data_IF_940266653114
#
_entry.id   IF_940266653114
#
_cell.length_a   1.000
_cell.length_b   1.000
_cell.length_c   1.000
_cell.angle_alpha   90.00
_cell.angle_beta   90.00
_cell.angle_gamma   90.00
#
_symmetry.space_group_name_H-M   'P 1'
#
loop_
_entity.id
_entity.type
_entity.pdbx_description
1 polymer ?
#
# COMPACT_ATOMS: atom_id res chain seq x y z
N UNK A 1 -5.97 22.68 -2.61
CA UNK A 1 -5.53 21.50 -2.25
C UNK A 1 -6.32 20.90 -3.95
N UNK A 2 -5.23 19.73 -4.33
CA UNK A 2 -5.70 19.32 -5.39
C UNK A 2 -6.65 17.71 -5.24
N UNK A 3 -8.00 17.76 -6.30
CA UNK A 3 -8.71 16.32 -6.45
C UNK A 3 -8.26 15.42 -6.31
N UNK A 4 -8.20 14.05 -5.77
CA UNK A 4 -7.55 12.56 -5.65
C UNK A 4 -8.25 12.23 -7.05
N UNK A 5 -7.54 11.03 -7.95
CA UNK A 5 -7.75 10.41 -8.93
C UNK A 5 -7.68 8.64 -8.27
N UNK A 6 -9.15 7.99 -8.04
CA UNK A 6 -8.66 7.44 -7.27
C UNK A 6 -9.34 5.89 -8.79
N UNK A 7 -8.09 4.73 -9.25
CA UNK A 7 -8.05 3.81 -10.06
C UNK A 7 -8.26 2.24 -9.41
N UNK A 8 -8.41 1.48 -10.42
CA UNK A 8 -8.15 0.10 -9.69
C UNK A 8 -7.38 -0.59 -10.98
N UNK A 9 -5.82 -1.18 -10.47
CA UNK A 9 -5.12 -1.88 -11.46
C UNK A 9 -5.67 -3.36 -11.85
N UNK A 10 -5.64 -3.95 -12.95
CA UNK A 10 -6.57 -4.89 -13.55
C UNK A 10 -6.38 -5.81 -14.60
N UNK A 11 -5.53 -6.76 -14.75
CA UNK A 11 -5.45 -7.48 -15.34
C UNK A 11 -4.27 -6.98 -16.67
N UNK A 12 -3.86 -5.64 -15.69
CA UNK A 12 -2.52 -5.20 -16.32
C UNK A 12 -2.91 -3.89 -16.93
N UNK A 13 -4.35 -3.49 -16.65
CA UNK A 13 -4.53 -2.38 -17.41
C UNK A 13 -4.85 -1.38 -15.86
N UNK A 14 -5.06 0.07 -16.27
CA UNK A 14 -5.55 1.01 -14.96
C UNK A 14 -7.00 1.36 -15.16
N UNK A 15 -7.50 1.03 -14.32
CA UNK A 15 -8.94 1.78 -14.52
C UNK A 15 -9.08 2.54 -13.84
N UNK A 16 -9.52 4.06 -14.23
CA UNK A 16 -10.29 4.81 -13.43
C UNK A 16 -11.27 4.78 -13.08
N UNK A 17 -11.60 4.58 -11.50
CA UNK A 17 -13.00 4.87 -11.72
C UNK A 17 -14.00 5.41 -10.36
N UNK A 18 -12.68 6.63 -9.73
CA UNK A 18 -13.76 7.23 -9.12
C UNK A 18 -12.60 8.80 -8.77
N UNK A 19 -13.57 9.81 -7.95
CA UNK A 19 -12.38 10.87 -7.58
C UNK A 19 -13.02 11.20 -5.89
N UNK A 20 -11.90 11.24 -5.38
CA UNK A 20 -12.39 12.39 -4.12
C UNK A 20 -11.76 13.55 -4.55
N UNK A 21 -13.01 14.27 -4.47
CA UNK A 21 -12.60 15.78 -4.25
C UNK A 21 -13.12 16.38 -2.62
N UNK A 22 -12.18 17.20 -2.85
CA UNK A 22 -11.18 18.21 -1.31
C UNK A 22 -11.93 19.27 -1.51
N UNK A 23 -12.90 19.59 -0.22
CA UNK A 23 -13.14 20.74 -0.36
C UNK A 23 -13.50 20.91 1.42
N UNK A 24 -12.52 22.38 1.06
CA UNK A 24 -11.96 22.97 2.66
C UNK A 24 -13.38 23.47 3.61
N UNK A 25 -14.75 23.32 2.89
CA UNK A 25 -15.81 23.94 3.70
C UNK A 25 -16.83 22.96 3.93
N UNK A 26 -16.89 21.96 3.19
CA UNK A 26 -18.07 21.65 3.32
C UNK A 26 -17.99 19.56 3.56
N UNK A 27 -16.22 19.11 3.82
CA UNK A 27 -15.83 17.78 4.24
C UNK A 27 -15.37 18.04 2.50
N UNK A 28 -14.57 16.78 2.41
CA UNK A 28 -14.19 15.44 1.38
C UNK A 28 -15.56 14.97 0.80
N UNK A 29 -15.66 14.53 -0.49
CA UNK A 29 -16.68 13.65 -0.91
C UNK A 29 -15.81 12.78 -1.96
N UNK A 30 -16.24 11.66 -1.92
CA UNK A 30 -15.85 10.63 -3.18
C UNK A 30 -17.03 10.13 -3.82
N UNK A 31 -16.79 10.30 -5.50
CA UNK A 31 -17.75 9.82 -6.59
C UNK A 31 -17.40 9.01 -7.60
N UNK A 32 -18.24 7.64 -7.85
CA UNK A 32 -17.74 7.28 -8.76
C UNK A 32 -17.67 7.64 -10.14
N UNK A 33 -17.03 7.33 -11.02
CA UNK A 33 -17.24 8.48 -12.48
C UNK A 33 -18.58 7.34 -13.11
N UNK A 34 -19.93 8.01 -13.16
CA UNK A 34 -20.59 7.93 -13.84
C UNK A 34 -20.76 6.59 -15.21
N UNK A 35 -19.45 6.46 -15.47
CA UNK A 35 -19.60 5.31 -16.82
C UNK A 35 -19.01 4.31 -16.16
N UNK A 36 -18.24 3.97 -15.07
CA UNK A 36 -17.93 2.97 -14.16
C UNK A 36 -18.89 2.70 -13.04
N UNK A 37 -19.70 3.17 -12.51
CA UNK A 37 -20.88 2.87 -12.05
C UNK A 37 -21.96 2.23 -12.94
N UNK A 38 -22.05 2.58 -13.99
CA UNK A 38 -23.09 2.39 -14.72
C UNK A 38 -22.94 0.83 -15.64
N UNK A 39 -21.31 0.62 -15.86
CA UNK A 39 -20.96 -0.56 -16.18
C UNK A 39 -21.35 -1.95 -15.31
N UNK A 40 -21.70 -3.12 -16.20
CA UNK A 40 -22.32 -4.14 -15.75
C UNK A 40 -21.17 -5.30 -15.17
N UNK A 41 -20.14 -4.68 -15.42
CA UNK A 41 -18.74 -5.64 -15.33
C UNK A 41 -18.06 -5.05 -14.45
N UNK A 42 -18.21 -3.79 -13.85
CA UNK A 42 -17.71 -3.00 -12.51
C UNK A 42 -18.03 -3.69 -11.03
N UNK A 43 -16.80 -3.40 -10.84
CA UNK A 43 -16.81 -3.96 -9.27
C UNK A 43 -16.81 -2.82 -8.02
N UNK A 44 -17.20 -2.53 -6.89
CA UNK A 44 -16.94 -2.06 -6.05
C UNK A 44 -15.63 -1.77 -5.87
N UNK A 45 -15.65 -0.85 -4.70
CA UNK A 45 -14.50 -0.48 -4.09
C UNK A 45 -14.50 -1.63 -2.88
N UNK A 46 -15.52 -1.30 -2.11
CA UNK A 46 -15.71 -2.27 -0.96
C UNK A 46 -17.37 -2.45 -0.80
N UNK A 47 -18.21 -3.02 -0.15
CA UNK A 47 -19.06 -3.57 0.23
C UNK A 47 -20.06 -1.81 1.14
N UNK A 48 -18.97 -1.23 1.65
CA UNK A 48 -19.56 -0.07 2.66
C UNK A 48 -19.44 1.23 1.28
N UNK A 49 -18.91 0.95 0.10
CA UNK A 49 -18.99 1.50 -1.23
C UNK A 49 -19.57 1.19 -2.00
N UNK A 50 -20.71 0.68 -2.20
CA UNK A 50 -21.43 -0.21 -3.18
C UNK A 50 -21.19 0.95 -4.79
N UNK A 51 -21.74 0.60 -5.77
CA UNK A 51 -21.69 1.41 -7.28
C UNK A 51 -22.47 2.12 -6.93
N UNK A 52 -22.40 3.46 -7.23
CA UNK A 52 -23.35 4.43 -7.16
C UNK A 52 -22.95 5.88 -7.69
N UNK A 53 -24.08 6.46 -8.55
CA UNK A 53 -23.71 7.81 -9.37
C UNK A 53 -23.91 8.91 -8.08
N UNK A 54 -24.38 8.29 -7.32
CA UNK A 54 -24.24 9.46 -6.26
C UNK A 54 -23.10 9.67 -5.28
N UNK A 55 -22.95 10.67 -4.48
CA UNK A 55 -21.30 11.55 -3.92
C UNK A 55 -21.85 10.40 -2.85
N UNK A 56 -20.54 9.72 -2.07
CA UNK A 56 -20.45 9.47 -0.91
C UNK A 56 -19.80 10.95 0.12
N UNK A 57 -20.61 11.08 1.18
CA UNK A 57 -20.09 11.37 2.54
C UNK A 57 -18.54 11.07 3.09
N UNK A 58 -17.36 12.43 3.56
CA UNK A 58 -16.43 12.01 4.12
C UNK A 58 -16.52 10.56 5.20
N UNK A 59 -17.72 10.84 5.73
CA UNK A 59 -17.80 9.85 6.96
C UNK A 59 -18.42 8.29 6.47
N UNK A 60 -19.01 8.39 4.90
CA UNK A 60 -19.24 6.91 4.58
C UNK A 60 -17.72 6.75 3.85
N UNK A 61 -16.79 6.76 3.17
CA UNK A 61 -15.77 6.85 2.47
C UNK A 61 -14.24 6.70 3.21
N UNK A 62 -14.19 7.50 4.07
CA UNK A 62 -13.13 7.96 4.93
C UNK A 62 -12.64 6.41 5.98
N UNK A 63 -13.73 5.43 6.21
CA UNK A 63 -13.37 4.13 6.98
C UNK A 63 -12.57 3.71 6.00
N UNK A 64 -12.71 3.35 4.83
CA UNK A 64 -11.91 2.44 3.40
C UNK A 64 -10.82 3.02 3.32
N UNK A 65 -10.43 4.32 3.03
CA UNK A 65 -9.48 4.75 2.12
C UNK A 65 -8.48 5.28 3.38
N UNK A 66 -9.02 5.54 4.56
CA UNK A 66 -7.93 5.58 5.89
C UNK A 66 -7.67 4.61 6.12
N UNK A 67 -8.21 3.09 6.46
CA UNK A 67 -7.61 1.54 6.03
C UNK A 67 -6.89 1.28 5.46
N UNK A 68 -6.36 1.67 4.32
CA UNK A 68 -5.36 1.78 3.07
C UNK A 68 -4.15 2.03 4.00
N UNK A 69 -3.86 2.73 4.77
CA UNK A 69 -2.96 3.37 5.48
C UNK A 69 -1.97 2.67 6.76
N UNK A 70 -1.07 2.69 6.84
CA UNK A 70 -0.58 2.39 8.34
C UNK A 70 -1.21 3.29 9.62
N UNK A 71 -0.85 2.67 10.73
CA UNK A 71 -1.49 3.13 11.80
C UNK A 71 -0.05 3.26 12.67
N UNK A 72 -0.49 4.14 13.45
CA UNK A 72 0.48 3.88 14.95
C UNK A 72 1.54 4.46 14.44
N UNK A 73 2.62 4.55 15.33
CA UNK A 73 4.39 5.03 14.61
C UNK A 73 4.56 4.73 13.51
N UNK A 74 4.23 3.65 12.90
CA UNK A 74 4.66 3.80 11.46
C UNK A 74 3.78 4.98 10.96
N UNK A 75 2.70 5.24 10.29
CA UNK A 75 2.16 6.57 10.01
C UNK A 75 2.60 7.60 10.78
N UNK A 76 2.88 7.75 11.82
CA UNK A 76 3.37 9.21 12.27
C UNK A 76 5.14 9.63 11.74
N UNK A 77 5.47 8.31 11.91
CA UNK A 77 7.38 8.20 10.63
C UNK A 77 6.63 8.51 8.94
N UNK A 78 5.68 7.88 8.72
CA UNK A 78 5.49 8.19 7.01
C UNK A 78 5.18 9.78 7.17
N UNK A 79 3.97 10.72 7.92
CA UNK A 79 3.83 11.88 7.98
C UNK A 79 4.70 12.56 7.90
N UNK A 80 5.86 12.21 8.88
CA UNK A 80 6.70 13.24 9.36
C UNK A 80 7.86 13.11 7.89
N UNK A 81 7.96 12.31 7.37
CA UNK A 81 8.96 11.44 6.08
C UNK A 81 7.98 12.56 4.83
N UNK A 82 6.82 12.73 4.93
CA UNK A 82 5.68 13.84 3.80
C UNK A 82 5.80 15.03 3.95
N UNK A 83 6.37 15.34 5.38
CA UNK A 83 6.02 16.81 5.53
C UNK A 83 4.32 17.21 5.82
N UNK A 84 3.67 16.52 6.40
CA UNK A 84 1.94 16.62 6.28
C UNK A 84 1.73 15.95 7.95
N UNK A 85 0.80 16.65 8.44
CA UNK A 85 0.02 15.90 9.83
C UNK A 85 -0.41 14.61 9.25
N UNK A 86 -0.36 13.65 10.29
CA UNK A 86 -0.43 12.31 10.87
C UNK A 86 -1.63 12.25 10.55
N UNK A 87 -2.88 13.16 10.06
CA UNK A 87 -4.62 13.38 10.99
C UNK A 87 -5.03 13.99 9.11
N UNK A 88 -3.86 14.28 8.46
CA UNK A 88 -4.32 14.57 6.75
C UNK A 88 -3.91 13.08 6.27
N UNK A 89 -4.97 12.32 6.15
CA UNK A 89 -5.20 10.62 5.38
C UNK A 89 -5.00 10.95 4.03
N UNK A 90 -5.95 12.05 3.35
CA UNK A 90 -5.73 12.03 2.17
C UNK A 90 -4.54 12.70 1.42
N UNK A 91 -3.61 13.82 2.40
CA UNK A 91 -2.32 13.83 1.91
C UNK A 91 -1.58 12.58 1.91
N UNK A 92 -1.14 12.09 2.51
CA UNK A 92 -0.49 10.76 2.69
C UNK A 92 -1.13 9.79 1.72
N UNK A 93 -2.05 9.91 1.42
CA UNK A 93 -2.78 8.86 0.30
C UNK A 93 -2.41 9.25 -1.16
N UNK A 94 -2.18 10.39 -1.38
CA UNK A 94 -2.03 11.75 -2.48
C UNK A 94 -0.72 11.42 -2.99
N UNK A 95 0.18 10.87 -1.54
CA UNK A 95 1.98 10.70 -2.17
C UNK A 95 2.71 9.56 -1.83
N UNK A 96 1.46 8.36 -1.32
CA UNK A 96 1.70 7.08 -1.41
C UNK A 96 0.96 5.88 -1.03
N UNK A 97 -0.46 6.38 -2.23
CA UNK A 97 -1.57 6.03 -2.46
C UNK A 97 -1.45 4.79 -3.62
N UNK A 98 0.21 4.90 -4.47
CA UNK A 98 0.24 4.17 -5.89
C UNK A 98 0.08 2.57 -5.77
N UNK A 99 0.73 2.26 -4.47
CA UNK A 99 0.58 0.81 -4.43
C UNK A 99 0.16 0.82 -3.09
N UNK A 100 -1.21 0.29 -3.05
CA UNK A 100 -2.12 -0.09 -1.42
C UNK A 100 -2.21 -1.44 -1.40
N UNK A 101 -2.98 -1.30 -0.34
CA UNK A 101 -3.21 -3.14 -0.66
C UNK A 101 -4.48 -3.00 -1.51
N UNK A 102 -4.78 -4.20 -1.81
CA UNK A 102 -5.76 -4.76 -3.25
C UNK A 102 -5.29 -4.13 -4.34
N UNK A 103 -6.21 -3.93 -5.43
CA UNK A 103 -6.18 -3.19 -6.43
C UNK A 103 -6.01 -1.30 -6.28
N UNK A 104 -5.65 -1.29 -5.43
CA UNK A 104 -6.37 0.15 -5.29
C UNK A 104 -5.55 1.55 -5.37
N UNK A 105 -5.49 2.31 -6.43
CA UNK A 105 -3.84 3.20 -7.04
C UNK A 105 -4.98 4.39 -6.75
N UNK A 106 -4.27 5.73 -5.79
CA UNK A 106 -4.31 6.78 -5.29
C UNK A 106 -3.79 7.75 -5.84
N UNK A 107 -3.90 8.73 -6.75
CA UNK A 107 -3.20 9.51 -7.15
C UNK A 107 -3.69 11.28 -7.43
N UNK A 108 -2.75 12.07 -6.75
CA UNK A 108 -3.16 13.56 -7.10
C UNK A 108 -3.92 13.64 -8.40
N UNK A 109 -4.89 14.25 -8.91
CA UNK A 109 -5.76 14.52 -10.31
C UNK A 109 -4.94 15.41 -10.50
N UNK A 110 -4.14 16.37 -10.56
CA UNK A 110 -3.15 17.48 -10.87
C UNK A 110 -1.54 17.04 -11.59
N UNK A 111 -1.56 15.58 -10.92
CA UNK A 111 -0.21 15.35 -11.27
C UNK A 111 -0.83 14.20 -12.97
N UNK A 112 -0.50 14.99 -13.63
CA UNK A 112 -0.87 15.43 -15.31
C UNK A 112 -0.11 14.65 -15.98
N UNK A 113 0.58 13.78 -14.85
CA UNK A 113 1.72 13.32 -15.51
C UNK A 113 2.07 11.75 -16.59
N UNK A 114 1.73 12.08 -17.95
CA UNK A 114 1.29 10.80 -18.61
C UNK A 114 2.51 9.98 -18.64
N UNK A 115 3.99 10.40 -17.87
CA UNK A 115 4.57 9.40 -17.81
C UNK A 115 4.36 8.25 -16.74
N UNK A 116 3.05 8.24 -15.93
CA UNK A 116 2.60 7.38 -14.90
C UNK A 116 2.38 5.85 -15.81
N UNK A 117 1.69 6.87 -17.08
CA UNK A 117 1.03 5.37 -17.92
C UNK A 117 2.61 4.76 -18.98
N UNK A 118 3.24 5.85 -18.91
CA UNK A 118 4.69 5.58 -20.04
C UNK A 118 5.78 5.07 -19.04
N UNK A 119 6.02 5.33 -17.87
CA UNK A 119 7.05 5.10 -16.72
C UNK A 119 7.13 3.58 -16.99
N UNK A 120 8.36 3.07 -17.93
CA UNK A 120 8.44 1.56 -17.76
C UNK A 120 8.63 0.58 -16.18
N UNK A 121 7.33 -0.10 -16.61
CA UNK A 121 7.45 -0.87 -15.20
C UNK A 121 8.95 -1.56 -14.79
N UNK A 122 9.83 -1.69 -14.17
CA UNK A 122 10.87 -1.58 -13.67
C UNK A 122 11.54 -2.48 -12.34
N UNK A 123 12.11 -3.26 -12.17
CA UNK A 123 12.65 -3.94 -10.84
C UNK A 123 14.22 -2.99 -10.73
N UNK A 124 14.26 -2.78 -9.47
CA UNK A 124 15.87 -2.41 -9.00
C UNK A 124 16.41 -3.50 -7.71
N UNK A 125 17.29 -3.87 -8.21
CA UNK A 125 17.84 -5.00 -7.12
C UNK A 125 18.33 -4.54 -5.78
N UNK A 126 17.99 -5.06 -4.58
CA UNK A 126 17.66 -4.40 -3.59
C UNK A 126 18.80 -5.13 -2.68
N UNK A 127 20.60 -4.53 -1.85
CA UNK A 127 21.59 -5.72 -1.84
C UNK A 127 21.10 -5.62 -0.41
N UNK A 128 21.71 -7.10 0.37
CA UNK A 128 21.29 -6.72 1.52
C UNK A 128 21.68 -5.91 2.29
N UNK A 129 23.25 -4.82 1.97
CA UNK A 129 23.12 -4.08 3.18
C UNK A 129 22.21 -2.99 2.30
N UNK A 130 21.49 -2.69 1.66
CA UNK A 130 20.37 -2.18 2.05
C UNK A 130 19.19 -2.24 2.67
N UNK A 131 18.81 -3.65 2.10
CA UNK A 131 17.79 -4.37 3.34
C UNK A 131 17.88 -3.97 5.03
N UNK A 132 19.31 -4.54 5.33
CA UNK A 132 19.78 -4.21 6.83
C UNK A 132 19.75 -2.48 7.24
N UNK A 133 19.56 -1.61 6.29
CA UNK A 133 19.12 -0.36 6.19
C UNK A 133 17.73 -0.37 6.89
N UNK A 134 17.15 -0.24 5.80
CA UNK A 134 15.65 -0.38 5.85
C UNK A 134 14.80 -0.84 6.86
N UNK A 135 15.46 -2.28 7.49
CA UNK A 135 14.74 -2.74 9.04
C UNK A 135 15.84 -1.91 9.94
N UNK A 136 16.56 -1.52 9.85
CA UNK A 136 17.48 -0.78 11.19
C UNK A 136 16.27 -0.21 12.26
N UNK A 137 15.33 1.25 11.77
CA UNK A 137 14.44 1.80 12.59
C UNK A 137 13.33 2.54 11.48
N UNK A 138 12.16 2.41 12.07
CA UNK A 138 10.87 2.76 11.50
C UNK A 138 10.91 3.91 10.61
N UNK A 139 11.43 4.84 11.11
CA UNK A 139 12.17 6.13 10.33
C UNK A 139 12.49 5.74 8.53
N UNK A 140 13.51 4.60 8.61
CA UNK A 140 14.17 4.15 8.05
C UNK A 140 13.26 3.49 6.82
N UNK A 141 12.23 2.38 7.36
CA UNK A 141 11.55 2.16 6.47
C UNK A 141 10.40 2.77 5.99
N UNK A 142 10.18 4.48 6.97
CA UNK A 142 9.16 4.92 6.21
C UNK A 142 9.60 5.94 4.92
N UNK A 143 10.66 5.96 5.05
CA UNK A 143 11.86 6.63 3.90
C UNK A 143 11.51 5.74 2.34
N UNK A 144 11.75 4.92 2.84
CA UNK A 144 11.39 3.99 1.98
C UNK A 144 10.26 3.13 1.24
N UNK A 145 9.15 3.18 2.14
CA UNK A 145 7.75 3.35 1.59
C UNK A 145 7.47 4.78 0.76
N UNK A 146 7.93 6.02 1.35
CA UNK A 146 7.50 7.19 0.51
C UNK A 146 8.61 6.93 -0.70
N UNK A 147 9.69 6.60 -0.58
CA UNK A 147 10.31 6.32 -1.96
C UNK A 147 9.61 5.63 -2.85
N UNK A 148 9.12 4.57 -2.58
CA UNK A 148 8.67 3.71 -3.41
C UNK A 148 6.62 4.04 -3.68
N UNK A 149 6.26 5.11 -3.51
CA UNK A 149 5.00 5.50 -2.78
C UNK A 149 3.76 4.74 -2.65
N UNK A 150 4.18 3.95 -1.47
CA UNK A 150 3.79 2.62 -1.12
C UNK A 150 3.21 2.73 0.46
N UNK A 151 1.85 2.06 0.69
CA UNK A 151 1.25 2.19 1.49
C UNK A 151 0.82 1.13 2.13
N UNK A 152 1.08 0.52 3.36
CA UNK A 152 0.38 -0.66 3.57
C UNK A 152 0.09 -0.43 4.88
N UNK A 153 -1.35 -0.86 5.23
CA UNK A 153 -2.15 -0.87 6.57
C UNK A 153 -1.20 -2.04 7.55
N UNK A 154 -2.21 -1.39 8.92
CA UNK A 154 -1.51 -1.86 9.55
C UNK A 154 -0.41 -0.95 11.15
N UNK A 155 -0.65 -1.22 12.15
CA UNK A 155 0.10 -0.44 13.08
C UNK A 155 1.55 -1.65 13.31
N UNK A 156 2.03 -2.42 12.49
CA UNK A 156 3.28 -3.04 12.43
C UNK A 156 3.89 -2.62 10.82
N UNK A 157 5.31 -2.46 11.20
CA UNK A 157 5.82 -1.93 10.37
C UNK A 157 6.40 -2.64 9.01
N UNK A 158 6.09 -2.43 7.40
CA UNK A 158 6.27 -3.17 6.43
C UNK A 158 6.94 -2.86 5.58
N UNK A 159 7.20 -3.12 4.59
CA UNK A 159 7.77 -2.61 2.99
C UNK A 159 7.08 -3.85 2.23
N UNK A 160 7.23 -3.53 0.90
CA UNK A 160 6.52 -4.19 -0.45
C UNK A 160 7.70 -4.49 -1.11
N UNK A 161 7.69 -5.29 -1.19
CA UNK A 161 9.05 -6.17 -2.57
C UNK A 161 8.62 -7.05 -3.33
N UNK A 162 9.19 -7.30 -4.77
CA UNK A 162 9.36 -8.32 -5.05
C UNK A 162 10.69 -9.07 -4.55
N UNK A 163 10.18 -10.49 -5.81
CA UNK A 163 11.46 -11.47 -5.30
C UNK A 163 11.75 -12.10 -6.64
N UNK A 164 12.44 -12.27 -6.94
CA UNK A 164 13.09 -12.40 -7.78
C UNK A 164 12.55 -14.45 -7.90
N UNK A 165 11.85 -14.82 -9.15
CA UNK A 165 11.85 -16.62 -9.21
C UNK A 165 12.83 -17.32 -8.97
N UNK A 166 12.75 -18.31 -8.33
CA UNK A 166 14.30 -19.26 -8.51
C UNK A 166 15.56 -18.94 -7.25
N UNK A 167 15.61 -17.44 -6.86
CA UNK A 167 16.69 -16.94 -5.79
C UNK A 167 16.10 -17.59 -4.27
N UNK A 168 17.04 -17.81 -3.65
CA UNK A 168 16.58 -18.26 -2.16
C UNK A 168 16.40 -16.46 -1.27
N UNK A 169 15.31 -16.93 -0.28
CA UNK A 169 14.75 -16.01 0.15
C UNK A 169 15.74 -14.69 0.94
N UNK A 170 17.25 -15.57 1.44
CA UNK A 170 18.00 -14.39 1.35
C UNK A 170 18.97 -13.49 1.16
N UNK A 171 18.26 -13.45 -0.41
CA UNK A 171 18.38 -12.18 -1.41
C UNK A 171 17.36 -12.51 -2.73
N UNK A 172 17.72 -11.84 -3.36
CA UNK A 172 17.29 -11.67 -4.77
C UNK A 172 15.64 -10.82 -4.70
N UNK A 173 16.32 -9.58 -3.40
CA UNK A 173 14.86 -8.93 -3.46
C UNK A 173 15.03 -7.36 -4.75
N UNK A 174 13.92 -7.40 -5.15
CA UNK A 174 13.89 -6.17 -5.82
C UNK A 174 12.67 -4.96 -5.35
N UNK A 175 13.24 -3.79 -6.00
CA UNK A 175 12.40 -2.88 -5.28
C UNK A 175 11.47 -2.80 -6.77
N UNK A 176 10.18 -2.44 -7.11
CA UNK A 176 8.63 -1.87 -7.84
C UNK A 176 8.77 -0.14 -8.30
N UNK A 177 9.08 -0.45 -9.06
CA UNK A 177 9.18 1.48 -10.06
C UNK A 177 7.97 1.21 -10.89
N UNK A 178 7.42 2.26 -11.36
CA UNK A 178 6.57 2.79 -11.81
C UNK A 178 5.08 2.23 -11.54
N UNK A 179 4.80 1.17 -12.29
CA UNK A 179 3.21 0.35 -11.39
C UNK A 179 3.98 -1.18 -11.22
N UNK A 180 5.06 -1.33 -11.59
CA UNK A 180 5.78 -2.73 -11.07
C UNK A 180 5.11 -3.22 -10.02
N UNK A 181 4.15 -4.50 -9.67
CA UNK A 181 3.20 -4.98 -8.12
C UNK A 181 4.62 -5.79 -7.04
N UNK A 182 4.62 -4.98 -6.37
CA UNK A 182 5.44 -5.62 -5.02
C UNK A 182 4.44 -7.31 -4.79
N UNK A 183 5.62 -8.45 -4.35
CA UNK A 183 4.66 -10.06 -4.81
C UNK A 183 4.88 -10.69 -3.31
N UNK A 184 5.99 -9.83 -2.08
CA UNK A 184 6.07 -10.13 -1.19
C UNK A 184 6.03 -8.96 0.39
N UNK A 185 4.97 -9.37 1.14
CA UNK A 185 5.32 -8.60 2.64
C UNK A 185 6.43 -8.49 3.42
N UNK A 186 7.37 -7.63 3.50
CA UNK A 186 8.45 -7.43 4.87
C UNK A 186 7.65 -6.88 6.05
N UNK A 187 7.90 -7.87 6.74
CA UNK A 187 7.48 -7.10 8.19
C UNK A 187 8.40 -7.23 9.41
N UNK A 188 8.20 -6.58 10.09
CA UNK A 188 8.98 -6.55 11.84
C UNK A 188 8.22 -5.78 12.45
N UNK A 189 8.58 -5.97 13.67
CA UNK A 189 7.80 -5.64 14.78
C UNK A 189 8.75 -4.57 15.37
N UNK A 190 8.29 -3.49 16.43
CA UNK A 190 9.00 -2.82 17.91
C UNK A 190 8.43 -3.76 19.31
N UNK A 191 7.25 -5.24 18.66
CA UNK A 191 7.28 -5.68 20.14
C UNK A 191 8.25 -7.06 19.79
N UNK A 192 8.91 -7.21 20.95
CA UNK A 192 9.71 -8.14 21.02
C UNK A 192 8.96 -9.89 20.69
N UNK A 193 9.43 -10.59 19.73
CA UNK A 193 9.32 -12.17 19.28
C UNK A 193 8.01 -11.87 18.02
N UNK A 194 7.01 -10.53 18.42
CA UNK A 194 5.61 -10.36 17.53
C UNK A 194 5.35 -11.17 16.44
N UNK A 195 7.01 -11.08 15.46
CA UNK A 195 6.91 -11.69 14.38
C UNK A 195 7.18 -12.98 14.06
N UNK A 196 8.45 -13.35 15.28
CA UNK A 196 8.41 -15.32 15.20
C UNK A 196 6.98 -15.84 15.85
N UNK A 197 6.25 -15.42 16.39
CA UNK A 197 4.55 -15.71 17.14
C UNK A 197 4.26 -15.38 15.57
N UNK A 198 4.07 -14.97 14.97
CA UNK A 198 3.70 -14.38 13.38
C UNK A 198 3.53 -15.96 12.61
N UNK A 199 5.25 -15.99 12.66
CA UNK A 199 5.60 -17.17 11.77
C UNK A 199 5.25 -17.81 12.42
N UNK A 200 5.08 -18.38 13.14
CA UNK A 200 4.71 -19.82 13.96
C UNK A 200 3.48 -19.97 14.03
N UNK A 201 2.61 -19.25 14.14
CA UNK A 201 0.83 -19.65 14.18
C UNK A 201 0.94 -19.79 12.85
N UNK A 202 1.11 -18.68 11.94
CA UNK A 202 1.40 -19.16 10.38
C UNK A 202 1.58 -21.16 10.20
N UNK A 203 2.65 -20.93 10.57
CA UNK A 203 3.25 -22.93 10.17
C UNK A 203 2.04 -23.57 10.92
N UNK A 204 1.63 -23.19 11.67
CA UNK A 204 0.76 -24.07 12.81
C UNK A 204 -0.44 -24.41 11.49
N UNK A 205 -1.04 -23.25 11.71
CA UNK A 205 -2.39 -23.36 10.78
C UNK A 205 -1.90 -23.63 9.33
N UNK A 206 -0.98 -23.86 8.65
CA UNK A 206 -0.72 -24.62 7.32
C UNK A 206 -1.21 -26.31 8.09
N UNK A 207 0.17 -26.59 8.99
CA UNK A 207 -0.16 -27.92 9.55
C UNK A 207 -1.63 -28.46 10.16
N UNK A 208 -2.62 -27.51 10.00
CA UNK A 208 -3.75 -28.19 10.50
C UNK A 208 -4.62 -27.86 9.42
N UNK A 209 -3.63 -27.82 8.48
CA UNK A 209 -4.98 -27.86 6.99
C UNK A 209 -5.71 -26.67 6.71
N UNK A 210 -5.28 -25.06 7.40
CA UNK A 210 -5.68 -24.19 7.11
C UNK A 210 -4.91 -23.47 5.31
N UNK A 211 -5.72 -22.98 4.25
CA UNK A 211 -4.92 -22.14 3.58
C UNK A 211 -4.58 -21.08 4.02
N UNK A 212 -3.18 -20.76 4.20
CA UNK A 212 -2.34 -19.87 4.52
C UNK A 212 -1.05 -19.21 3.44
N UNK A 213 -0.85 -18.27 3.37
CA UNK A 213 0.37 -18.37 2.31
C UNK A 213 1.86 -18.60 2.39
N UNK A 214 2.77 -19.02 2.24
CA UNK A 214 4.01 -19.18 2.31
C UNK A 214 4.43 -17.86 3.38
N UNK A 215 5.39 -18.39 4.13
CA UNK A 215 6.11 -17.59 5.06
C UNK A 215 7.27 -17.87 5.43
N UNK A 216 8.70 -17.11 5.30
CA UNK A 216 9.82 -17.05 6.11
C UNK A 216 10.27 -15.95 6.74
N UNK A 217 11.29 -16.71 7.47
CA UNK A 217 11.44 -15.82 8.91
C UNK A 217 12.84 -15.38 8.14
N UNK A 218 13.71 -13.91 8.10
CA UNK A 218 14.88 -13.99 7.44
C UNK A 218 15.14 -13.10 8.74
N UNK A 219 16.55 -12.80 8.69
CA UNK A 219 17.84 -12.10 9.68
C UNK A 219 18.37 -10.79 8.85
N UNK A 220 17.87 -9.67 9.18
CA UNK A 220 18.16 -8.30 8.89
C UNK A 220 18.88 -7.55 9.25
N UNK A 221 19.69 -8.02 10.37
CA UNK A 221 19.70 -7.69 12.00
C UNK A 221 18.57 -7.63 12.98
N UNK A 222 17.53 -7.69 12.48
CA UNK A 222 16.61 -8.65 13.00
C UNK A 222 15.43 -9.49 12.28
N UNK A 223 14.80 -9.91 13.61
CA UNK A 223 13.86 -10.82 12.59
C UNK A 223 12.81 -10.00 11.77
N UNK A 224 12.87 -10.55 10.86
CA UNK A 224 11.91 -10.33 9.64
C UNK A 224 10.98 -11.30 8.85
N UNK A 225 9.52 -11.12 8.60
CA UNK A 225 8.95 -11.76 8.23
C UNK A 225 8.12 -11.66 7.01
N UNK A 226 8.57 -12.63 5.61
CA UNK A 226 8.37 -12.45 4.37
C UNK A 226 6.77 -13.07 4.08
N UNK A 227 5.96 -12.62 3.56
CA UNK A 227 5.08 -13.33 3.23
C UNK A 227 4.05 -12.95 1.98
#
# INVERSE_FOLDING_TARGET
>A
MSNLRVSLYREGTVVRVGTIERNNTDGSIFRYLNEYADDSAAIPLSQSLPLSTDAYSEDQFRPYFEGLLAEGNAREALAAELHVRETDYLAILAQCGRDCIGDVIIEDDSDSNPQITSAKNSYEEVSNEQLFRFFRSIPDMSRENVGSRLSLAGAQSKIGLAHMPGSPMSQGWLKPRGLAASTHILKTGSIEKLVSLEFLCMRAAKKCGVKVPEVTLLDFGKPVLAV
#
